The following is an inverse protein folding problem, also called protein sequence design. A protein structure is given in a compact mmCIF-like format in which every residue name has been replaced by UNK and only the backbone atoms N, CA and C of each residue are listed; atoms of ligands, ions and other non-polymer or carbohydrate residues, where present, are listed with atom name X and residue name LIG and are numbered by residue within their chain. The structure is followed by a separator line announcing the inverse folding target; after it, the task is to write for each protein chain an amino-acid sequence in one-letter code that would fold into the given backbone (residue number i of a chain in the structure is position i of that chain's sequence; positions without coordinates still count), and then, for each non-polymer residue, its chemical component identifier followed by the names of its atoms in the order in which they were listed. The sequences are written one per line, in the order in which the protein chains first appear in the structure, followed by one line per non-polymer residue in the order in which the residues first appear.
data_IF_704473013091
#
_entry.id   IF_704473013091
#
_cell.length_a   1.000
_cell.length_b   1.000
_cell.length_c   1.000
_cell.angle_alpha   90.00
_cell.angle_beta   90.00
_cell.angle_gamma   90.00
#
_symmetry.space_group_name_H-M   'P 1'
#
loop_
_entity.id
_entity.type
_entity.pdbx_description
1 polymer ?
#
# COMPACT_ATOMS: atom_id res chain seq x y z
N UNK A 1 -1.54 17.16 -19.09
CA UNK A 1 -0.44 17.11 -20.00
C UNK A 1 0.78 17.78 -19.21
N UNK A 2 0.44 19.18 -18.92
CA UNK A 2 1.41 20.44 -18.63
C UNK A 2 2.10 19.49 -16.60
N UNK A 3 1.73 18.65 -16.00
CA UNK A 3 1.99 18.02 -14.84
C UNK A 3 3.13 16.76 -15.35
N UNK A 4 2.46 16.01 -16.19
CA UNK A 4 3.21 14.68 -16.89
C UNK A 4 4.73 15.16 -17.35
N UNK A 5 4.56 16.50 -18.15
CA UNK A 5 5.52 16.76 -18.93
C UNK A 5 7.02 17.07 -17.73
N UNK A 6 5.97 18.21 -17.02
CA UNK A 6 7.59 18.77 -15.39
C UNK A 6 7.86 17.69 -14.98
N UNK A 7 7.01 16.67 -14.58
CA UNK A 7 7.81 15.28 -13.72
C UNK A 7 9.11 14.65 -14.60
N UNK A 8 8.58 14.51 -16.29
CA UNK A 8 9.52 14.25 -17.25
C UNK A 8 10.60 15.34 -17.51
N UNK A 9 10.70 16.66 -17.18
CA UNK A 9 11.61 17.57 -17.03
C UNK A 9 12.31 17.62 -15.61
N UNK A 10 11.96 17.43 -14.91
CA UNK A 10 12.43 17.30 -13.66
C UNK A 10 13.36 15.73 -13.37
N UNK A 11 12.77 14.40 -14.41
CA UNK A 11 13.75 12.85 -14.63
C UNK A 11 14.95 13.55 -14.97
N UNK A 12 14.81 14.36 -15.79
CA UNK A 12 15.67 14.79 -17.46
C UNK A 12 16.76 15.46 -17.03
N UNK A 13 16.59 16.44 -15.60
CA UNK A 13 16.95 17.43 -14.99
C UNK A 13 18.26 17.11 -14.40
N UNK A 14 18.64 16.05 -13.66
CA UNK A 14 20.05 15.61 -13.50
C UNK A 14 20.69 14.91 -14.64
N UNK A 15 20.36 14.55 -15.64
CA UNK A 15 20.99 14.61 -16.61
C UNK A 15 21.85 15.55 -17.30
N UNK A 16 21.02 16.72 -17.07
CA UNK A 16 21.26 18.25 -17.97
C UNK A 16 22.36 18.77 -16.72
N UNK A 17 22.01 18.86 -15.98
CA UNK A 17 23.48 19.57 -14.78
C UNK A 17 24.60 18.64 -13.82
N UNK A 18 24.45 17.15 -14.72
CA UNK A 18 25.51 16.20 -14.12
C UNK A 18 27.01 16.74 -15.30
N UNK A 19 26.85 17.53 -16.36
CA UNK A 19 27.82 17.33 -16.43
C UNK A 19 29.11 18.56 -16.55
N UNK A 20 28.89 19.29 -15.18
CA UNK A 20 29.78 20.05 -14.65
C UNK A 20 30.44 20.39 -12.85
N UNK A 21 30.09 19.27 -12.04
CA UNK A 21 30.24 18.36 -11.16
C UNK A 21 30.67 17.34 -10.78
N UNK A 22 31.42 16.66 -10.12
CA UNK A 22 31.38 15.05 -9.62
C UNK A 22 30.51 14.75 -8.47
N UNK A 23 29.63 14.99 -7.95
CA UNK A 23 28.76 15.27 -7.56
C UNK A 23 27.43 14.63 -7.65
N UNK A 24 27.02 14.04 -8.88
CA UNK A 24 25.73 13.91 -9.22
C UNK A 24 24.91 13.50 -7.80
N UNK A 25 23.99 14.14 -7.12
CA UNK A 25 22.08 13.38 -6.61
C UNK A 25 21.93 12.57 -7.77
N UNK A 26 21.38 11.21 -6.94
CA UNK A 26 20.59 10.26 -7.68
C UNK A 26 19.30 11.38 -8.06
N UNK A 27 18.55 11.06 -9.16
CA UNK A 27 17.31 11.38 -9.47
C UNK A 27 16.25 10.33 -8.59
N UNK A 28 16.59 9.66 -7.66
CA UNK A 28 16.12 9.39 -6.44
C UNK A 28 16.16 10.26 -5.66
N UNK A 29 17.04 10.48 -4.95
CA UNK A 29 17.50 11.92 -3.94
C UNK A 29 17.11 13.16 -4.50
N UNK A 30 17.24 13.49 -6.23
CA UNK A 30 16.48 15.04 -6.13
C UNK A 30 15.06 14.57 -5.55
N UNK A 31 14.00 13.68 -6.44
CA UNK A 31 12.71 13.38 -6.05
C UNK A 31 12.02 12.99 -4.61
N UNK A 32 13.27 12.43 -4.14
CA UNK A 32 12.75 11.91 -2.59
C UNK A 32 13.53 13.19 -1.45
N UNK A 33 13.98 13.62 -2.23
CA UNK A 33 14.62 14.81 -0.91
C UNK A 33 13.70 16.04 -0.87
N UNK A 34 14.35 16.58 -2.22
CA UNK A 34 13.31 18.00 -2.79
C UNK A 34 12.05 17.88 -2.37
N UNK A 35 11.23 19.18 -1.41
CA UNK A 35 10.39 19.53 -0.92
C UNK A 35 8.94 19.61 -2.04
N UNK A 36 9.94 20.33 -3.02
CA UNK A 36 9.12 21.11 -4.17
C UNK A 36 8.33 19.90 -5.12
N UNK A 37 9.08 18.44 -4.82
CA UNK A 37 8.00 17.60 -5.22
C UNK A 37 7.14 17.06 -4.55
N UNK A 38 7.05 17.47 -2.90
CA UNK A 38 5.55 16.78 -2.07
C UNK A 38 4.65 16.76 -2.85
N UNK A 39 4.26 17.97 -3.53
CA UNK A 39 3.03 17.61 -3.89
C UNK A 39 2.46 16.66 -4.99
N UNK A 40 3.76 15.98 -5.49
CA UNK A 40 3.36 14.56 -6.15
C UNK A 40 3.64 13.52 -4.98
N UNK A 41 4.10 13.56 -4.00
CA UNK A 41 4.36 12.72 -2.78
C UNK A 41 2.87 12.56 -1.17
N UNK A 42 2.49 13.63 -1.77
CA UNK A 42 0.68 13.79 -0.72
C UNK A 42 0.15 12.45 -0.93
N UNK A 43 -0.33 11.60 -0.23
CA UNK A 43 -0.85 10.54 -0.29
C UNK A 43 -2.51 10.79 0.23
N UNK A 44 -2.44 11.74 0.63
CA UNK A 44 -3.47 12.41 1.48
C UNK A 44 -5.06 12.43 0.18
N UNK A 45 -4.62 12.98 -0.53
CA UNK A 45 -6.00 12.71 -1.27
C UNK A 45 -6.62 11.51 -2.10
N UNK A 46 -5.65 10.28 -2.25
CA UNK A 46 -5.94 9.39 -2.37
C UNK A 46 -6.19 8.41 -1.56
N UNK A 47 -5.53 8.24 -0.29
CA UNK A 47 -6.14 7.24 0.73
C UNK A 47 -7.06 7.66 1.52
N UNK A 48 -7.60 9.06 1.40
CA UNK A 48 -9.29 9.95 1.24
C UNK A 48 -10.60 9.50 0.72
N UNK A 49 -9.83 8.94 -0.46
CA UNK A 49 -10.67 8.27 -1.30
C UNK A 49 -11.59 7.53 -1.00
N UNK A 50 -13.26 7.70 -1.37
CA UNK A 50 -14.40 6.60 -0.84
C UNK A 50 -14.00 5.84 -2.23
N UNK A 51 -13.05 5.58 -3.56
CA UNK A 51 -13.18 4.46 -4.25
C UNK A 51 -12.46 3.26 -3.63
N UNK A 52 -12.80 2.60 -4.14
CA UNK A 52 -12.15 0.68 -3.44
C UNK A 52 -10.69 0.93 -3.83
N UNK A 53 -9.81 0.29 -2.96
CA UNK A 53 -8.11 0.45 -3.83
C UNK A 53 -7.89 -1.09 -4.02
N UNK A 54 -6.84 -1.40 -4.85
CA UNK A 54 -6.04 -2.51 -5.34
C UNK A 54 -5.03 -2.72 -4.94
N UNK A 55 -4.52 -3.28 -4.71
CA UNK A 55 -2.53 -3.55 -4.48
C UNK A 55 -2.57 -4.48 -6.05
N UNK A 56 -1.66 -3.82 -6.80
CA UNK A 56 -1.00 -4.19 -7.81
C UNK A 56 0.61 -4.53 -7.90
N UNK A 57 1.33 -4.26 -7.29
CA UNK A 57 2.71 -4.55 -6.79
C UNK A 57 2.97 -4.78 -5.70
N UNK A 58 3.69 -5.34 -5.50
CA UNK A 58 3.93 -6.03 -4.28
C UNK A 58 5.76 -6.60 -4.13
N UNK A 59 6.21 -6.54 -2.76
CA UNK A 59 7.85 -7.67 -3.49
C UNK A 59 7.77 -9.07 -3.14
N UNK A 60 8.02 -9.48 -4.31
CA UNK A 60 8.13 -10.90 -4.67
C UNK A 60 7.61 -12.33 -3.59
N UNK A 61 8.15 -11.93 -2.59
CA UNK A 61 7.82 -13.07 -1.63
C UNK A 61 6.59 -13.12 -1.08
N UNK A 62 6.20 -11.83 -1.16
CA UNK A 62 4.16 -11.64 -0.46
C UNK A 62 3.52 -12.31 -1.62
N UNK A 63 4.10 -12.73 -2.88
CA UNK A 63 3.29 -12.81 -4.02
C UNK A 63 2.87 -14.13 -4.06
N UNK A 64 3.21 -15.70 -3.09
CA UNK A 64 2.94 -16.94 -3.10
C UNK A 64 1.69 -16.73 -2.26
N UNK A 65 1.41 -15.86 -1.03
CA UNK A 65 0.60 -15.94 -0.03
C UNK A 65 -0.71 -15.48 -0.48
N UNK A 66 -0.45 -13.70 -0.91
CA UNK A 66 -1.75 -13.32 -1.24
C UNK A 66 -2.14 -12.97 -2.53
N UNK A 67 -3.39 -12.76 -2.67
CA UNK A 67 -3.76 -12.20 -4.01
C UNK A 67 -5.25 -11.47 -3.52
N UNK A 68 -5.46 -10.75 -4.48
CA UNK A 68 -6.73 -9.88 -4.68
C UNK A 68 -6.85 -8.96 -3.40
N UNK A 69 -5.70 -8.03 -3.25
CA UNK A 69 -5.39 -7.62 -1.72
C UNK A 69 -6.53 -6.19 -2.46
N UNK A 70 -7.26 -5.55 -1.50
CA UNK A 70 -8.26 -4.59 -1.63
C UNK A 70 -8.29 -3.70 -0.73
N UNK A 71 -9.07 -2.35 -0.49
CA UNK A 71 -8.88 -1.86 0.08
C UNK A 71 -10.41 -0.33 0.00
N UNK A 72 -10.87 -0.77 1.64
CA UNK A 72 -12.12 0.04 1.10
C UNK A 72 -12.49 0.96 2.68
N UNK A 73 -12.78 2.20 2.55
CA UNK A 73 -12.77 3.19 3.31
C UNK A 73 -14.00 2.98 4.11
N UNK A 74 -13.87 3.36 5.28
CA UNK A 74 -14.56 2.68 6.69
C UNK A 74 -15.19 4.33 7.08
N UNK A 75 -13.57 4.85 7.66
CA UNK A 75 -14.45 6.61 8.02
C UNK A 75 -12.87 7.36 7.42
N UNK A 76 -13.28 9.03 7.18
CA UNK A 76 -12.23 9.73 7.08
C UNK A 76 -12.37 11.21 7.76
N UNK A 77 -12.25 11.29 8.40
CA UNK A 77 -11.70 12.57 9.20
C UNK A 77 -10.57 13.56 8.12
N UNK A 78 -11.81 14.34 7.83
CA UNK A 78 -10.85 15.60 6.83
C UNK A 78 -10.26 16.38 7.61
N UNK A 79 -10.27 17.02 8.77
CA UNK A 79 -9.67 17.58 9.82
C UNK A 79 -8.07 16.89 10.40
N UNK A 80 -8.55 16.19 10.10
CA UNK A 80 -7.54 15.40 11.11
C UNK A 80 -6.15 14.29 10.52
N UNK A 81 -5.83 14.45 9.61
CA UNK A 81 -4.77 13.09 8.42
C UNK A 81 -5.39 11.96 9.11
N UNK A 82 -6.04 12.03 9.13
CA UNK A 82 -6.47 9.90 9.54
C UNK A 82 -7.46 9.45 8.86
N UNK A 83 -7.34 8.46 8.74
CA UNK A 83 -8.11 7.51 7.77
C UNK A 83 -8.61 6.28 8.28
N UNK A 84 -9.38 5.29 8.42
CA UNK A 84 -10.12 4.12 8.35
C UNK A 84 -10.37 3.45 7.47
N UNK A 85 -9.64 2.08 6.76
CA UNK A 85 -9.66 1.68 5.96
C UNK A 85 -9.91 0.11 6.59
N UNK A 86 -10.86 -0.89 5.43
CA UNK A 86 -10.80 -2.12 5.64
C UNK A 86 -9.83 -2.80 4.49
N UNK A 87 -9.03 -3.41 4.93
CA UNK A 87 -8.14 -4.01 3.81
C UNK A 87 -8.36 -5.39 3.91
N UNK A 88 -8.40 -6.31 2.61
CA UNK A 88 -9.08 -7.45 2.78
C UNK A 88 -7.87 -8.43 1.46
N UNK A 89 -7.94 -9.10 1.85
CA UNK A 89 -7.48 -10.65 1.06
C UNK A 89 -7.09 -12.08 0.85
N UNK A 90 -6.89 -13.02 -0.13
CA UNK A 90 -7.20 -13.98 -0.69
C UNK A 90 -6.25 -14.65 0.00
N UNK A 91 -6.10 -15.32 0.95
CA UNK A 91 -4.98 -16.28 1.55
C UNK A 91 -5.03 -17.36 1.32
N UNK A 92 -3.49 -17.47 0.21
CA UNK A 92 -3.06 -18.88 -0.02
C UNK A 92 -2.11 -19.93 0.46
N UNK A 93 -1.93 -19.41 1.89
CA UNK A 93 -0.59 -20.15 2.24
C UNK A 93 -1.00 -20.98 3.01
N UNK A 94 -2.66 -21.70 2.77
CA UNK A 94 -3.38 -22.71 3.76
C UNK A 94 -4.23 -23.29 2.97
N UNK A 95 -4.63 -24.27 2.26
CA UNK A 95 -5.84 -25.20 1.82
C UNK A 95 -6.51 -24.55 0.98
N UNK A 96 -7.99 -24.71 1.01
CA UNK A 96 -8.69 -23.78 -0.15
C UNK A 96 -8.35 -21.95 -0.01
N UNK A 97 -8.39 -20.91 -1.50
CA UNK A 97 -8.40 -20.24 -0.75
C UNK A 97 -9.17 -19.43 0.28
N UNK A 98 -9.05 -18.43 1.34
CA UNK A 98 -9.74 -17.84 2.19
C UNK A 98 -9.81 -16.59 2.21
N UNK A 99 -10.49 -16.11 2.64
CA UNK A 99 -10.81 -14.06 2.77
C UNK A 99 -10.34 -13.87 4.18
N UNK A 100 -9.39 -12.88 4.26
CA UNK A 100 -8.85 -12.64 5.56
C UNK A 100 -9.00 -11.62 5.21
N UNK A 101 -9.42 -10.64 6.54
CA UNK A 101 -9.98 -9.20 6.70
C UNK A 101 -9.20 -8.03 7.98
N UNK A 102 -8.95 -7.10 7.81
CA UNK A 102 -8.38 -6.40 9.25
C UNK A 102 -9.12 -5.26 8.88
N UNK A 103 -9.44 -4.13 10.16
CA UNK A 103 -9.47 -3.01 9.58
C UNK A 103 -8.31 -1.76 10.41
N UNK A 104 -7.91 -0.97 9.52
CA UNK A 104 -6.64 -0.37 9.60
C UNK A 104 -6.66 1.03 10.11
N UNK A 105 -6.16 1.81 11.11
CA UNK A 105 -6.19 3.21 11.34
C UNK A 105 -4.70 3.73 10.13
N UNK A 106 -5.14 4.97 9.43
CA UNK A 106 -4.01 5.33 9.07
C UNK A 106 -3.99 6.91 9.44
N UNK A 107 -2.77 7.60 9.63
CA UNK A 107 -2.85 8.70 10.32
C UNK A 107 -1.76 9.41 10.03
N UNK A 108 -1.59 10.34 9.86
CA UNK A 108 0.07 11.55 9.26
C UNK A 108 0.79 11.66 9.96
N UNK A 109 2.35 11.86 9.80
CA UNK A 109 3.27 12.61 10.28
C UNK A 109 3.23 14.02 10.37
N UNK A 110 2.91 13.83 11.85
CA UNK A 110 3.39 15.64 12.09
C UNK A 110 4.09 15.98 11.43
N UNK A 111 5.72 15.53 11.06
CA UNK A 111 6.78 15.94 10.30
C UNK A 111 6.95 15.64 9.52
N UNK A 112 5.98 15.47 8.58
CA UNK A 112 6.14 15.27 7.19
C UNK A 112 5.02 14.89 6.15
N UNK A 113 4.56 15.69 5.64
CA UNK A 113 3.43 15.43 4.52
C UNK A 113 3.80 14.39 3.53
N UNK A 114 4.73 13.70 3.78
CA UNK A 114 4.57 12.07 2.67
C UNK A 114 4.68 11.40 3.33
N UNK A 115 4.91 10.99 4.88
CA UNK A 115 4.92 10.10 5.89
C UNK A 115 3.40 9.98 6.49
N UNK A 116 3.24 8.68 6.53
CA UNK A 116 2.19 7.91 7.95
C UNK A 116 2.43 7.01 8.07
N UNK A 117 1.83 6.42 9.53
CA UNK A 117 1.81 5.02 9.83
C UNK A 117 0.57 4.41 9.62
N UNK A 118 0.52 3.21 9.62
CA UNK A 118 -1.10 2.11 9.57
C UNK A 118 -0.46 1.54 10.84
N UNK A 119 -1.58 1.80 11.57
CA UNK A 119 -2.08 0.89 12.80
C UNK A 119 -2.56 -0.33 12.65
N UNK A 120 -2.61 -1.33 12.87
CA UNK A 120 -3.19 -2.51 12.91
C UNK A 120 -3.19 -3.18 14.51
N UNK A 121 -4.07 -3.12 15.24
CA UNK A 121 -4.09 -3.61 16.71
C UNK A 121 -3.25 -3.21 17.46
N UNK A 122 -1.90 -3.49 17.82
CA UNK A 122 -0.97 -3.19 19.18
C UNK A 122 0.20 -3.33 17.87
N UNK A 123 0.06 -3.38 16.35
CA UNK A 123 1.16 -3.25 15.64
C UNK A 123 1.11 -2.13 14.67
N UNK A 124 2.17 -1.31 14.51
CA UNK A 124 2.56 -0.14 13.50
C UNK A 124 3.41 -0.13 12.77
N UNK A 125 3.26 0.40 11.11
CA UNK A 125 3.71 -0.03 9.99
C UNK A 125 4.01 1.46 9.55
N UNK A 126 5.44 1.76 9.63
CA UNK A 126 5.56 3.91 9.33
C UNK A 126 5.85 3.59 7.52
N UNK A 127 5.07 4.12 6.90
CA UNK A 127 5.36 4.51 5.41
C UNK A 127 5.72 5.49 4.84
N UNK A 128 6.22 5.68 3.60
CA UNK A 128 6.85 7.53 3.29
C UNK A 128 6.54 6.83 1.76
N UNK A 129 5.85 8.33 0.84
CA UNK A 129 4.89 7.87 0.09
C UNK A 129 6.59 8.47 -1.24
N UNK A 130 6.41 7.59 -2.00
CA UNK A 130 7.33 8.12 -3.29
C UNK A 130 6.71 8.14 -4.72
N UNK A 131 5.39 8.45 -4.71
CA UNK A 131 4.99 8.81 -5.36
C UNK A 131 2.91 8.70 -5.25
N UNK A 132 2.08 9.86 -5.84
CA UNK A 132 0.94 9.95 -5.43
C UNK A 132 0.31 10.74 -6.45
N UNK A 133 -0.82 10.30 -7.19
CA UNK A 133 -1.32 10.90 -8.06
C UNK A 133 -3.28 10.70 -7.57
N UNK A 134 -3.98 10.94 -8.68
CA UNK A 134 -5.79 10.78 -8.21
C UNK A 134 -5.88 9.03 -8.90
N UNK A 135 -5.10 8.24 -9.69
CA UNK A 135 -4.72 7.20 -9.75
C UNK A 135 -4.18 5.98 -9.36
N UNK A 136 -3.00 6.43 -8.80
CA UNK A 136 -2.33 5.41 -8.34
C UNK A 136 -1.66 5.96 -6.73
N UNK A 137 -0.84 4.79 -5.88
CA UNK A 137 -0.24 5.66 -4.88
C UNK A 137 1.22 4.47 -4.69
N UNK A 138 2.12 5.08 -4.31
CA UNK A 138 3.35 4.19 -4.71
C UNK A 138 3.79 4.60 -2.93
N UNK A 139 4.32 3.40 -2.45
CA UNK A 139 4.50 3.45 -1.33
C UNK A 139 5.71 2.50 -0.79
N UNK A 140 6.49 3.52 0.13
CA UNK A 140 7.77 2.82 0.48
C UNK A 140 7.70 2.11 1.85
N UNK A 141 7.56 0.98 2.78
CA UNK A 141 7.76 0.68 4.01
C UNK A 141 9.22 1.21 4.72
N UNK A 142 9.02 1.82 5.69
CA UNK A 142 10.03 2.73 6.20
C UNK A 142 10.72 1.69 7.95
N UNK A 143 12.15 2.42 7.93
CA UNK A 143 13.11 2.01 8.56
C UNK A 143 12.73 1.30 9.79
N UNK A 144 11.08 1.22 11.03
CA UNK A 144 11.14 0.41 11.64
C UNK A 144 10.76 -1.28 11.93
N UNK A 145 10.79 -1.55 10.36
CA UNK A 145 10.44 -3.18 10.25
C UNK A 145 11.44 -3.82 9.40
N UNK A 146 12.85 -2.95 9.38
CA UNK A 146 14.03 -3.74 8.50
C UNK A 146 13.24 -4.23 6.87
N UNK A 147 12.29 -3.42 6.32
CA UNK A 147 12.20 -3.72 5.20
C UNK A 147 12.59 -2.72 4.30
N UNK A 148 13.61 -1.67 4.31
CA UNK A 148 14.01 -1.09 3.71
C UNK A 148 13.57 -0.70 2.49
N UNK A 149 13.79 -1.75 1.42
CA UNK A 149 13.33 -1.44 0.03
C UNK A 149 11.78 -1.73 -0.63
N UNK A 150 10.91 -2.17 0.30
CA UNK A 150 9.71 -2.88 0.01
C UNK A 150 8.78 -1.77 -0.52
N UNK A 151 8.72 -1.62 -1.60
CA UNK A 151 7.57 -1.20 -1.86
C UNK A 151 6.54 -1.97 -2.40
N UNK A 152 4.62 -1.12 -2.25
CA UNK A 152 3.40 -1.41 -2.47
C UNK A 152 3.49 -0.62 -3.84
N UNK A 153 2.60 -0.55 -5.16
CA UNK A 153 1.96 -0.03 -5.43
C UNK A 153 0.17 -0.22 -5.48
N UNK A 154 -0.69 0.93 -4.91
CA UNK A 154 -1.77 0.95 -4.97
C UNK A 154 -2.77 1.71 -5.92
N UNK A 155 -3.96 1.13 -6.52
CA UNK A 155 -4.12 1.88 -7.72
C UNK A 155 -5.70 1.76 -7.78
N UNK A 156 -6.77 2.97 -8.04
CA UNK A 156 -8.22 2.95 -7.82
C UNK A 156 -8.86 1.88 -8.58
N UNK A 157 -9.87 1.32 -8.09
CA UNK A 157 -10.58 0.61 -8.90
C UNK A 157 -10.87 0.84 -10.54
N UNK A 158 -11.44 2.10 -10.41
CA UNK A 158 -12.28 2.56 -11.54
C UNK A 158 -10.32 2.97 -13.14
N UNK A 159 -9.77 2.56 -12.73
CA UNK A 159 -8.48 2.76 -13.62
C UNK A 159 -7.49 1.14 -13.80
N UNK A 160 -8.13 0.71 -13.15
CA UNK A 160 -7.27 -0.97 -13.19
C UNK A 160 -7.86 -1.67 -14.92
N UNK A 161 -8.15 -1.30 -15.59
CA UNK A 161 -8.81 -1.88 -16.84
C UNK A 161 -7.46 -0.88 -17.68
N UNK A 162 -6.72 0.42 -17.11
CA UNK A 162 -6.30 1.38 -18.20
C UNK A 162 -4.67 0.93 -17.60
N UNK A 163 -3.56 0.84 -18.91
CA UNK A 163 -2.31 0.50 -18.40
C UNK A 163 -2.07 2.04 -17.72
N UNK A 164 -1.43 2.13 -16.46
CA UNK A 164 -1.13 2.72 -15.87
C UNK A 164 0.33 2.87 -15.86
N UNK A 165 0.71 3.26 -17.32
CA UNK A 165 2.15 3.06 -17.69
C UNK A 165 3.36 4.17 -16.92
N UNK A 166 2.40 5.23 -16.26
CA UNK A 166 3.30 6.12 -15.71
C UNK A 166 3.79 5.68 -14.17
N UNK A 167 2.48 5.15 -13.68
CA UNK A 167 2.58 4.44 -12.04
C UNK A 167 3.63 3.09 -12.70
N UNK A 168 3.47 2.55 -13.00
CA UNK A 168 4.22 1.01 -13.50
C UNK A 168 5.65 1.93 -13.41
N UNK A 169 6.30 2.23 -14.33
CA UNK A 169 7.21 3.16 -14.61
C UNK A 169 7.88 3.82 -13.40
N UNK A 170 7.46 4.76 -12.92
CA UNK A 170 8.06 5.19 -11.83
C UNK A 170 7.65 4.59 -10.02
N UNK A 171 7.17 3.33 -10.73
CA UNK A 171 7.50 2.16 -9.52
C UNK A 171 8.91 1.45 -10.01
N UNK A 172 9.24 1.14 -10.94
CA UNK A 172 10.40 0.35 -11.33
C UNK A 172 11.29 1.21 -11.46
N UNK A 173 11.61 2.56 -11.59
CA UNK A 173 12.83 3.79 -11.47
C UNK A 173 13.06 3.59 -9.92
N UNK A 174 12.08 3.78 -9.02
CA UNK A 174 12.45 4.17 -7.72
C UNK A 174 12.28 2.77 -6.37
N UNK A 175 11.44 1.60 -6.97
CA UNK A 175 11.18 0.68 -6.36
C UNK A 175 12.00 -0.62 -7.37
N UNK A 176 12.57 -1.35 -6.35
CA UNK A 176 13.50 -2.41 -6.68
C UNK A 176 12.70 -3.30 -7.77
N UNK A 177 13.51 -4.21 -9.16
CA UNK A 177 12.91 -4.65 -9.55
C UNK A 177 12.20 -6.37 -9.53
N UNK A 178 12.42 -6.47 -8.30
CA UNK A 178 12.08 -8.05 -7.59
C UNK A 178 10.57 -7.65 -7.27
N UNK A 179 9.80 -7.17 -7.84
CA UNK A 179 8.20 -6.75 -7.81
C UNK A 179 7.62 -7.57 -8.19
N UNK A 180 6.30 -8.49 -7.53
CA UNK A 180 5.40 -9.10 -7.96
C UNK A 180 4.11 -8.28 -8.74
N UNK A 181 3.68 -8.87 -9.92
CA UNK A 181 1.93 -8.16 -10.31
C UNK A 181 1.06 -9.01 -9.99
N UNK A 182 0.30 -8.88 -9.09
CA UNK A 182 -0.49 -9.54 -8.52
C UNK A 182 -1.92 -9.41 -9.58
N UNK A 183 -1.89 -8.61 -10.54
CA UNK A 183 -2.89 -8.37 -11.74
C UNK A 183 -4.53 -8.55 -11.20
N UNK A 184 -4.65 -7.20 -10.43
CA UNK A 184 -5.65 -7.19 -9.61
C UNK A 184 -7.44 -6.92 -10.67
N UNK A 185 -8.06 -7.45 -10.45
CA UNK A 185 -9.70 -7.71 -11.21
C UNK A 185 -10.61 -6.92 -10.21
N UNK A 186 -11.39 -6.02 -11.04
CA UNK A 186 -12.52 -5.67 -10.87
C UNK A 186 -13.25 -6.99 -10.19
N UNK A 187 -13.79 -6.95 -9.05
CA UNK A 187 -14.56 -8.26 -8.28
C UNK A 187 -13.93 -9.20 -7.76
N UNK A 188 -12.85 -9.61 -7.79
CA UNK A 188 -11.38 -10.56 -6.92
C UNK A 188 -12.00 -11.65 -6.28
N UNK A 189 -13.11 -10.69 -5.16
CA UNK A 189 -13.49 -11.30 -3.77
C UNK A 189 -14.52 -11.89 -4.03
N UNK A 190 -15.54 -11.92 -5.14
CA UNK A 190 -16.88 -11.83 -5.08
C UNK A 190 -17.31 -13.80 -4.65
N UNK A 191 -16.26 -14.55 -5.45
CA UNK A 191 -16.45 -15.81 -5.42
C UNK A 191 -15.48 -16.24 -4.18
N UNK A 192 -14.65 -16.34 -3.49
CA UNK A 192 -14.20 -16.72 -2.25
C UNK A 192 -14.70 -16.75 -0.71
N UNK A 193 -14.68 -17.78 -0.52
CA UNK A 193 -15.44 -17.79 1.20
C UNK A 193 -14.83 -17.14 2.14
N UNK A 194 -15.46 -16.36 2.93
CA UNK A 194 -14.98 -15.67 3.99
C UNK A 194 -14.91 -16.54 4.93
N UNK A 195 -13.82 -16.32 5.86
CA UNK A 195 -13.16 -17.01 6.75
C UNK A 195 -14.43 -16.86 7.59
N UNK A 196 -14.52 -18.15 8.45
CA UNK A 196 -15.59 -17.91 9.48
C UNK A 196 -14.66 -17.05 10.84
N UNK A 197 -15.40 -16.29 11.54
CA UNK A 197 -14.73 -15.34 12.70
C UNK A 197 -14.64 -16.36 14.03
N UNK A 198 -15.65 -17.58 13.77
CA UNK A 198 -16.20 -18.51 15.14
C UNK A 198 -15.05 -19.55 14.86
N UNK A 199 -14.21 -19.39 15.50
CA UNK A 199 -13.47 -21.02 15.72
C UNK A 199 -12.51 -20.12 17.23
N UNK A 200 -12.75 -19.07 18.11
CA UNK A 200 -11.71 -19.16 19.41
C UNK A 200 -13.11 -19.19 20.48
N UNK A 201 -13.44 -20.26 20.75
CA UNK A 201 -14.45 -20.29 22.05
C UNK A 201 -15.02 -21.48 22.02
N UNK A 202 -14.16 -22.68 22.28
CA UNK A 202 -14.57 -23.30 22.99
C UNK A 202 -14.84 -23.50 24.43
N UNK A 203 -16.36 -23.48 24.70
CA UNK A 203 -17.16 -23.21 25.90
C UNK A 203 -17.39 -24.76 26.36
N UNK A 204 -16.57 -24.79 26.98
CA UNK A 204 -16.83 -26.11 28.36
C UNK A 204 -17.78 -26.15 28.61
N UNK A 205 -18.73 -27.24 28.21
CA UNK A 205 -19.95 -27.89 28.34
C UNK A 205 -19.86 -28.55 29.98
N UNK A 206 -21.16 -27.94 30.85
CA UNK A 206 -20.89 -28.38 32.38
C UNK A 206 -21.54 -30.15 32.39
N UNK A 207 -20.69 -31.13 32.80
CA UNK A 207 -21.37 -32.03 33.70
C UNK A 207 -21.20 -33.54 33.32
N UNK A 208 -20.14 -34.33 33.79
CA UNK A 208 -20.58 -35.87 33.74
C UNK A 208 -20.29 -35.76 35.78
N UNK A 209 -21.54 -36.91 36.39
CA UNK A 209 -20.92 -37.43 37.44
C UNK A 209 -20.08 -38.21 37.92
N UNK A 210 -19.08 -38.62 38.61
CA UNK A 210 -18.48 -39.55 38.63
C UNK A 210 -18.87 -40.84 39.46
N UNK A 211 -18.26 -42.12 38.82
CA UNK A 211 -19.03 -43.20 40.05
C UNK A 211 -18.11 -43.16 40.85
N UNK A 212 -18.95 -43.77 42.52
CA UNK A 212 -18.13 -44.25 43.39
C UNK A 212 -16.98 -45.44 43.07
N UNK A 213 -15.87 -45.23 43.96
CA UNK A 213 -15.09 -45.95 44.18
C UNK A 213 -15.43 -47.34 45.21
#
# INVERSE_FOLDING_TARGET
MKTFLSLMIATLYPFVKCTQDCGCRSLRDILLDDINFNIFRNPWPFLRSAERLYLKYVPHKYSKEVSCVISDLIRNDSSSYFVERTVSWTNLSMGPPTRDTVDVEIQGSPKSETEFTVTQGYTEYDFNTVYADPKCLIIKISRSTGLERECLLWVKEKYLGNPLRHCSFLYYLFCNWKSADLNPKKGCDEKIKKKDKNTAGGQSQPGAPRPPR
#
